data_IF_104124785989
#
_entry.id   IF_104124785989
#
_cell.length_a   1.000
_cell.length_b   1.000
_cell.length_c   1.000
_cell.angle_alpha   90.00
_cell.angle_beta   90.00
_cell.angle_gamma   90.00
#
_symmetry.space_group_name_H-M   'P 1'
#
loop_
_entity.id
_entity.type
_entity.pdbx_description
1 polymer ?
#
# COMPACT_ATOMS: atom_id res chain seq x y z
N UNK A 1 12.91 -0.62 17.84
CA UNK A 1 14.90 -0.26 18.02
C UNK A 1 15.17 0.28 16.95
N UNK A 2 15.76 1.48 16.84
CA UNK A 2 15.81 2.45 15.34
C UNK A 2 17.36 1.41 14.37
N UNK A 3 17.11 1.31 13.05
CA UNK A 3 17.79 0.80 12.78
C UNK A 3 19.41 1.17 12.95
N UNK A 4 20.74 0.95 13.20
CA UNK A 4 21.55 0.97 13.21
C UNK A 4 23.15 1.75 12.37
N UNK A 5 22.47 0.60 11.10
CA UNK A 5 22.90 0.95 9.49
C UNK A 5 22.01 0.85 8.51
N UNK A 6 22.15 1.21 7.61
CA UNK A 6 21.43 1.65 6.30
C UNK A 6 20.90 -0.20 5.90
N UNK A 7 22.43 -1.21 6.11
CA UNK A 7 22.26 -2.45 5.99
C UNK A 7 20.89 -3.17 6.85
N UNK A 8 21.04 -2.97 8.10
CA UNK A 8 19.90 -3.01 8.80
C UNK A 8 18.51 -2.85 8.83
N UNK A 9 18.72 -1.57 8.12
CA UNK A 9 17.35 -1.14 7.76
C UNK A 9 16.99 -1.76 6.51
N UNK A 10 17.52 -2.30 5.39
CA UNK A 10 17.31 -2.89 3.83
C UNK A 10 16.99 -4.03 4.70
N UNK A 11 17.17 -4.75 5.60
CA UNK A 11 16.79 -6.31 5.67
C UNK A 11 15.66 -6.27 6.99
N UNK A 12 15.89 -5.45 7.68
CA UNK A 12 14.09 -5.24 8.53
C UNK A 12 13.14 -5.03 7.71
N UNK A 13 13.29 -3.88 6.41
CA UNK A 13 12.52 -3.81 5.59
C UNK A 13 11.52 -5.10 4.74
N UNK A 14 12.83 -5.85 4.47
CA UNK A 14 12.52 -6.98 3.59
C UNK A 14 11.99 -8.34 4.48
N UNK A 15 12.53 -8.31 5.71
CA UNK A 15 11.92 -9.11 6.87
C UNK A 15 10.53 -8.59 7.24
N UNK A 16 10.15 -7.65 7.20
CA UNK A 16 8.69 -6.98 7.59
C UNK A 16 7.64 -7.19 6.62
N UNK A 17 8.41 -7.17 5.36
CA UNK A 17 7.45 -7.70 3.94
C UNK A 17 7.52 -8.70 3.77
N UNK A 18 8.04 -9.77 4.20
CA UNK A 18 7.72 -11.09 4.29
C UNK A 18 6.58 -11.35 4.94
N UNK A 19 6.46 -11.06 5.99
CA UNK A 19 4.84 -11.37 6.45
C UNK A 19 3.78 -10.89 5.99
N UNK A 20 4.02 -9.83 4.78
CA UNK A 20 2.70 -9.11 3.98
C UNK A 20 1.65 -10.57 3.64
N UNK A 21 0.36 -10.67 3.96
CA UNK A 21 0.08 -11.51 3.04
C UNK A 21 -0.42 -11.58 1.99
N UNK A 22 -0.72 -12.43 1.03
CA UNK A 22 -0.54 -12.59 -0.54
C UNK A 22 -2.06 -11.47 -0.76
N UNK A 23 -3.26 -11.83 0.17
CA UNK A 23 -4.44 -11.15 0.22
C UNK A 23 -4.10 -9.56 0.13
N UNK A 24 -3.42 -9.13 1.01
CA UNK A 24 -3.36 -7.54 1.08
C UNK A 24 -3.02 -7.53 -0.35
N UNK A 25 -1.85 -7.82 -1.03
CA UNK A 25 -1.84 -7.71 -2.96
C UNK A 25 -2.91 -7.32 -3.69
N UNK A 26 -3.73 -8.38 -3.29
CA UNK A 26 -5.04 -8.80 -4.13
C UNK A 26 -5.70 -7.41 -3.64
N UNK A 27 -5.87 -7.55 -2.40
CA UNK A 27 -7.17 -6.59 -1.50
C UNK A 27 -6.60 -5.12 -2.50
N UNK A 28 -5.05 -4.33 -2.27
CA UNK A 28 -4.50 -3.30 -2.99
C UNK A 28 -4.98 -3.04 -4.38
N UNK A 29 -4.49 -4.34 -5.07
CA UNK A 29 -5.20 -4.10 -6.54
C UNK A 29 -6.72 -3.60 -6.91
N UNK A 30 -7.31 -4.70 -6.27
CA UNK A 30 -8.78 -4.65 -6.20
C UNK A 30 -9.40 -2.82 -5.65
N UNK A 31 -9.06 -2.64 -4.30
CA UNK A 31 -8.83 -0.93 -4.18
C UNK A 31 -8.15 0.04 -5.29
N UNK A 32 -7.20 -0.83 -5.83
CA UNK A 32 -7.11 0.41 -7.17
C UNK A 32 -8.07 1.07 -8.22
N UNK A 33 -8.77 -0.19 -8.60
CA UNK A 33 -9.84 -0.32 -9.78
C UNK A 33 -11.18 0.19 -8.96
N UNK A 34 -11.00 -0.19 -7.55
CA UNK A 34 -12.65 0.58 -7.23
C UNK A 34 -12.45 2.20 -6.95
N UNK A 35 -10.76 2.98 -6.85
CA UNK A 35 -10.46 4.09 -6.56
C UNK A 35 -10.37 4.75 -7.82
N UNK A 36 -10.10 4.28 -9.00
CA UNK A 36 -9.41 4.57 -9.96
C UNK A 36 -11.68 4.74 -10.92
N UNK A 37 -12.22 3.82 -10.48
CA UNK A 37 -14.16 3.84 -11.05
C UNK A 37 -14.02 5.31 -10.51
N UNK A 38 -14.41 5.38 -8.94
CA UNK A 38 -14.45 6.46 -8.47
C UNK A 38 -13.80 7.97 -9.13
N UNK A 39 -13.05 7.88 -9.37
CA UNK A 39 -12.25 9.16 -9.95
C UNK A 39 -13.18 9.55 -11.43
N UNK A 40 -13.14 8.52 -11.96
CA UNK A 40 -13.83 8.73 -13.55
C UNK A 40 -15.12 9.12 -13.41
N UNK A 41 -15.89 9.05 -12.00
CA UNK A 41 -17.33 9.57 -11.79
C UNK A 41 -17.93 10.59 -10.66
N UNK A 42 -16.37 11.15 -10.56
CA UNK A 42 -16.22 12.56 -9.27
C UNK A 42 -15.24 13.41 -10.31
N UNK A 43 -15.38 13.12 -11.50
CA UNK A 43 -14.06 14.58 -12.58
C UNK A 43 -12.36 14.94 -11.99
N UNK A 44 -12.36 13.75 -11.35
CA UNK A 44 -11.19 13.14 -10.76
C UNK A 44 -10.46 14.10 -9.13
N UNK A 45 -11.58 14.65 -8.51
CA UNK A 45 -11.59 15.10 -7.06
C UNK A 45 -11.16 14.09 -6.23
N UNK A 46 -10.08 15.00 -5.07
CA UNK A 46 -9.26 14.13 -4.28
C UNK A 46 -10.34 13.51 -3.54
N UNK A 47 -10.23 12.00 -3.06
CA UNK A 47 -11.53 11.25 -1.93
C UNK A 47 -10.29 10.23 -0.98
N UNK A 48 -9.53 11.47 -0.45
CA UNK A 48 -8.51 10.68 0.45
C UNK A 48 -9.19 9.44 1.65
N UNK A 49 -10.50 10.31 1.88
CA UNK A 49 -11.16 9.55 3.27
C UNK A 49 -12.62 9.15 2.65
N UNK A 50 -12.76 8.49 1.49
CA UNK A 50 -14.30 8.11 1.09
C UNK A 50 -13.92 6.65 1.02
N UNK A 51 -13.33 6.06 1.04
CA UNK A 51 -12.82 4.34 0.88
C UNK A 51 -11.97 3.67 1.83
#
# INVERSE_FOLDING_TARGET
TKPQTVDDLRRRILDEAMFIPRDYVTNAISGFYDRLAHCQTVDSEHFENLL
#
